data_IF_254943978980
#
_entry.id   IF_254943978980
#
_cell.length_a   1.000
_cell.length_b   1.000
_cell.length_c   1.000
_cell.angle_alpha   90.00
_cell.angle_beta   90.00
_cell.angle_gamma   90.00
#
_symmetry.space_group_name_H-M   'P 1'
#
loop_
_entity.id
_entity.type
_entity.pdbx_description
1 polymer ?
#
# COMPACT_ATOMS: atom_id res chain seq x y z
N UNK A 1 25.11 -3.49 -13.49
CA UNK A 1 24.79 -3.21 -12.09
C UNK A 1 24.03 -3.61 -11.69
N UNK A 2 24.46 -4.60 -10.65
CA UNK A 2 23.32 -5.48 -9.92
C UNK A 2 22.33 -4.95 -9.35
N UNK A 3 20.95 -5.25 -9.44
CA UNK A 3 19.84 -4.69 -8.73
C UNK A 3 20.10 -5.12 -7.77
N UNK A 4 19.98 -4.55 -6.64
CA UNK A 4 19.84 -4.83 -5.17
C UNK A 4 18.77 -5.84 -5.14
N UNK A 5 19.34 -7.18 -4.29
CA UNK A 5 18.22 -8.35 -4.36
C UNK A 5 17.07 -8.39 -4.10
N UNK A 6 17.09 -7.03 -2.75
CA UNK A 6 16.33 -7.26 -2.06
C UNK A 6 15.34 -5.99 -2.33
N UNK A 7 15.13 -5.91 -3.42
CA UNK A 7 13.90 -4.67 -4.48
C UNK A 7 13.21 -5.79 -5.32
N UNK A 8 13.49 -6.49 -5.50
CA UNK A 8 13.27 -8.13 -6.32
C UNK A 8 11.86 -8.34 -5.26
N UNK A 9 10.53 -8.51 -6.04
CA UNK A 9 9.68 -8.07 -5.27
C UNK A 9 9.03 -9.50 -5.31
N UNK A 10 9.52 -10.43 -4.32
CA UNK A 10 9.54 -11.98 -4.25
C UNK A 10 8.77 -12.57 -3.23
N UNK A 11 7.42 -11.54 -2.59
CA UNK A 11 7.10 -12.01 -1.41
C UNK A 11 5.31 -11.29 -1.63
N UNK A 12 4.71 -12.39 -1.95
CA UNK A 12 3.50 -12.40 -2.52
C UNK A 12 2.36 -11.85 -1.67
N UNK A 13 1.29 -11.55 -1.06
CA UNK A 13 -0.01 -10.65 -0.48
C UNK A 13 -0.92 -11.19 -0.72
N UNK A 14 -2.17 -12.05 -0.90
CA UNK A 14 -3.50 -11.93 -1.14
C UNK A 14 -4.26 -11.73 -0.01
N UNK A 15 -5.49 -10.63 -0.89
CA UNK A 15 -6.26 -9.96 -0.06
C UNK A 15 -7.67 -10.14 -0.34
N UNK A 16 -8.79 -10.85 -0.02
CA UNK A 16 -10.01 -10.92 -0.39
C UNK A 16 -11.11 -9.83 -0.33
N UNK A 17 -11.30 -9.49 -1.29
CA UNK A 17 -12.58 -8.51 -1.04
C UNK A 17 -14.24 -9.00 -1.40
N UNK A 18 -15.02 -8.41 -0.90
CA UNK A 18 -16.41 -8.31 -1.74
C UNK A 18 -16.31 -8.01 -2.84
N UNK A 19 -17.79 -8.25 -3.21
CA UNK A 19 -18.07 -7.92 -4.71
C UNK A 19 -18.00 -6.08 -5.21
N UNK A 20 -18.19 -5.08 -3.95
CA UNK A 20 -18.33 -4.36 -3.86
C UNK A 20 -17.27 -3.49 -4.45
N UNK A 21 -16.19 -3.67 -3.64
CA UNK A 21 -15.07 -3.47 -3.33
C UNK A 21 -14.35 -3.77 -4.36
N UNK A 22 -13.89 -5.14 -4.90
CA UNK A 22 -13.48 -5.27 -6.06
C UNK A 22 -13.91 -4.64 -7.33
N UNK A 23 -15.16 -4.62 -7.58
CA UNK A 23 -16.05 -3.41 -8.59
C UNK A 23 -15.46 -2.22 -8.42
N UNK A 24 -15.21 -1.79 -7.14
CA UNK A 24 -14.86 -0.21 -6.95
C UNK A 24 -13.42 0.16 -7.66
N UNK A 25 -12.67 -1.32 -7.03
CA UNK A 25 -10.70 -1.25 -7.13
C UNK A 25 -11.07 -1.47 -8.57
N UNK A 26 -11.58 -2.51 -9.14
CA UNK A 26 -11.10 -2.25 -11.04
C UNK A 26 -11.51 -1.03 -11.39
N UNK A 27 -12.50 -0.69 -11.00
CA UNK A 27 -13.12 0.63 -11.65
C UNK A 27 -11.68 2.04 -11.65
N UNK A 28 -11.76 2.04 -10.53
CA UNK A 28 -10.37 3.00 -10.22
C UNK A 28 -9.24 2.74 -11.10
N UNK A 29 -9.17 1.53 -11.15
CA UNK A 29 -7.76 1.15 -11.66
C UNK A 29 -7.68 1.23 -13.35
N UNK A 30 -9.10 1.16 -13.76
CA UNK A 30 -9.68 1.14 -15.29
C UNK A 30 -9.39 2.89 -15.25
N UNK A 31 -9.89 3.71 -14.85
CA UNK A 31 -9.83 4.74 -14.70
C UNK A 31 -8.76 5.81 -14.74
N UNK A 32 -7.22 4.97 -14.26
CA UNK A 32 -6.36 5.41 -14.10
C UNK A 32 -5.06 4.94 -15.25
N UNK A 33 -5.84 4.00 -16.05
CA UNK A 33 -4.85 3.39 -16.82
C UNK A 33 -4.07 1.80 -15.99
N UNK A 34 -3.96 1.97 -14.50
CA UNK A 34 -3.34 1.05 -14.24
C UNK A 34 -3.70 -0.14 -14.06
N UNK A 35 -2.25 -1.23 -13.69
CA UNK A 35 -2.82 -2.96 -13.13
C UNK A 35 -3.37 -2.44 -11.71
N UNK A 36 -4.77 -3.16 -11.47
CA UNK A 36 -4.78 -3.41 -9.88
C UNK A 36 -3.89 -3.80 -8.94
N UNK A 37 -2.89 -4.45 -9.05
CA UNK A 37 -1.99 -4.54 -8.44
C UNK A 37 -1.17 -3.75 -7.85
N UNK A 38 -0.98 -2.73 -9.07
CA UNK A 38 -0.03 -1.35 -8.76
C UNK A 38 -0.41 -0.95 -8.37
N UNK A 39 -2.05 -0.04 -8.40
CA UNK A 39 -2.75 0.64 -7.27
C UNK A 39 -2.84 0.16 -6.58
N UNK A 40 -3.21 -1.12 -6.12
CA UNK A 40 -2.81 -1.51 -4.38
C UNK A 40 -2.00 -1.54 -3.44
N UNK A 41 -0.60 -1.43 -4.64
CA UNK A 41 0.25 -2.03 -3.67
C UNK A 41 0.58 0.25 -3.59
N UNK A 42 0.61 0.47 -4.03
CA UNK A 42 0.52 2.30 -3.56
C UNK A 42 -0.07 2.42 -3.25
N UNK A 43 -1.11 2.34 -2.79
CA UNK A 43 -2.03 2.58 -1.97
C UNK A 43 -1.93 2.26 -0.34
N UNK A 44 -1.60 0.97 0.06
CA UNK A 44 -1.09 0.34 0.97
C UNK A 44 0.33 0.88 1.19
N UNK A 45 1.28 1.04 0.45
CA UNK A 45 2.39 2.08 0.52
C UNK A 45 2.43 3.25 1.14
N UNK A 46 1.30 4.05 0.98
CA UNK A 46 1.13 5.11 1.11
C UNK A 46 0.28 5.47 2.28
N UNK A 47 -0.29 4.58 2.78
CA UNK A 47 -1.04 4.39 4.35
C UNK A 47 -0.29 3.71 5.03
N UNK A 48 0.21 3.01 4.91
CA UNK A 48 1.81 2.48 5.69
C UNK A 48 2.62 3.73 6.37
N UNK A 49 3.03 4.60 5.24
CA UNK A 49 3.80 6.24 5.43
C UNK A 49 3.38 6.53 6.21
N UNK A 50 2.00 7.34 6.24
CA UNK A 50 0.64 7.75 6.83
C UNK A 50 0.78 7.36 8.33
N UNK A 51 0.74 6.31 8.46
CA UNK A 51 0.22 5.70 9.69
C UNK A 51 1.70 5.68 10.35
N UNK A 52 3.11 5.78 9.94
CA UNK A 52 4.51 5.66 10.59
C UNK A 52 4.93 6.98 10.90
N UNK A 53 4.05 8.32 9.76
CA UNK A 53 4.30 9.54 10.03
C UNK A 53 3.29 9.84 11.21
N UNK A 54 1.90 9.49 11.63
CA UNK A 54 1.09 9.64 12.52
C UNK A 54 1.59 9.21 13.60
N UNK A 55 2.05 8.39 13.85
CA UNK A 55 2.82 7.69 15.11
C UNK A 55 3.68 8.33 15.83
N UNK A 56 4.39 9.03 15.03
CA UNK A 56 5.47 10.04 16.05
C UNK A 56 4.77 11.04 17.06
N UNK A 57 3.42 11.32 16.98
CA UNK A 57 2.74 12.34 18.13
C UNK A 57 2.85 11.74 19.32
N UNK A 58 3.02 10.56 19.51
CA UNK A 58 2.60 9.45 20.38
C UNK A 58 3.68 9.12 21.39
N UNK A 59 4.81 9.56 20.75
CA UNK A 59 6.36 9.53 21.32
C UNK A 59 6.81 10.99 22.67
N UNK A 60 6.17 11.92 21.81
CA UNK A 60 6.28 12.90 22.42
C UNK A 60 5.67 12.93 24.01
N UNK A 61 4.77 12.60 24.22
CA UNK A 61 3.66 12.58 25.95
C UNK A 61 4.47 11.72 26.75
N UNK A 62 5.29 11.16 26.10
CA UNK A 62 5.68 9.63 27.40
C UNK A 62 7.04 10.50 28.13
N UNK A 63 7.42 11.69 27.91
CA UNK A 63 8.94 12.39 28.93
C UNK A 63 8.28 14.05 29.50
N UNK A 64 7.33 13.68 30.27
CA UNK A 64 6.98 14.83 31.52
C UNK A 64 6.50 13.66 33.00
#
# INVERSE_FOLDING_TARGET
>A
MYPDPKRVRDHRVTLRFDDYEHDLIVALANYNGEQTATLLRQLALREAKALLEGGNDSVVHRSA
#
